data_IF_071320806657
#
_entry.id   IF_071320806657
#
_cell.length_a   1.000
_cell.length_b   1.000
_cell.length_c   1.000
_cell.angle_alpha   90.00
_cell.angle_beta   90.00
_cell.angle_gamma   90.00
#
_symmetry.space_group_name_H-M   'P 1'
#
loop_
_entity.id
_entity.type
_entity.pdbx_description
1 polymer ?
#
# COMPACT_ATOMS: atom_id res chain seq x y z
N UNK A 1 -9.95 -25.10 4.78
CA UNK A 1 -10.12 -23.67 4.66
C UNK A 1 -11.73 -23.16 4.37
N UNK A 2 -11.92 -23.97 2.75
CA UNK A 2 -13.69 -23.74 2.45
C UNK A 2 -14.70 -23.78 3.26
N UNK A 3 -14.51 -24.89 4.40
CA UNK A 3 -15.40 -24.90 5.75
C UNK A 3 -15.40 -24.50 6.27
N UNK A 4 -14.20 -23.81 6.60
CA UNK A 4 -14.29 -22.97 7.81
C UNK A 4 -14.51 -21.29 8.05
N UNK A 5 -14.49 -21.06 6.77
CA UNK A 5 -14.98 -19.71 6.16
C UNK A 5 -16.81 -19.69 5.92
N UNK A 6 -17.22 -20.95 5.30
CA UNK A 6 -18.46 -21.08 5.10
C UNK A 6 -19.07 -20.56 6.79
N UNK A 7 -18.75 -21.76 7.83
CA UNK A 7 -19.14 -22.12 8.66
C UNK A 7 -18.98 -20.37 9.52
N UNK A 8 -18.45 -19.62 9.64
CA UNK A 8 -18.41 -17.91 9.66
C UNK A 8 -19.32 -16.89 9.58
N UNK A 9 -19.15 -17.35 8.05
CA UNK A 9 -19.92 -17.07 6.81
C UNK A 9 -21.53 -16.91 7.78
N UNK A 10 -22.17 -18.42 7.86
CA UNK A 10 -23.39 -19.03 8.48
C UNK A 10 -23.23 -18.66 9.70
N UNK A 11 -22.23 -18.79 10.69
CA UNK A 11 -22.68 -18.01 11.80
C UNK A 11 -22.95 -16.34 12.00
N UNK A 12 -22.45 -15.60 11.15
CA UNK A 12 -23.28 -14.39 10.53
C UNK A 12 -24.24 -14.13 10.63
N UNK A 13 -24.91 -15.12 9.59
CA UNK A 13 -25.83 -14.96 8.67
C UNK A 13 -27.28 -15.58 9.89
N UNK A 14 -27.05 -16.41 10.69
CA UNK A 14 -27.87 -17.24 11.68
C UNK A 14 -28.52 -15.76 13.10
N UNK A 15 -27.35 -14.64 12.79
CA UNK A 15 -27.38 -14.06 14.28
C UNK A 15 -28.62 -12.64 13.36
N UNK A 16 -28.66 -12.51 12.14
CA UNK A 16 -30.06 -11.58 11.21
C UNK A 16 -31.21 -12.52 11.52
N UNK A 17 -31.60 -13.68 11.31
CA UNK A 17 -32.69 -14.48 11.32
C UNK A 17 -33.14 -14.74 12.81
N UNK A 18 -34.15 -13.52 13.77
CA UNK A 18 -34.58 -14.25 14.76
C UNK A 18 -34.71 -15.47 15.84
N UNK A 19 -33.53 -15.70 16.21
CA UNK A 19 -32.93 -17.37 16.93
C UNK A 19 -32.92 -16.87 18.13
N UNK A 20 -33.68 -16.91 19.06
CA UNK A 20 -33.06 -16.90 20.50
C UNK A 20 -31.86 -16.86 20.38
N UNK A 21 -31.10 -15.96 21.09
CA UNK A 21 -29.69 -15.70 21.79
C UNK A 21 -28.87 -16.58 22.50
N UNK A 22 -29.35 -17.57 21.75
CA UNK A 22 -28.07 -18.26 22.56
C UNK A 22 -26.52 -18.06 23.30
N UNK A 23 -26.24 -17.40 24.27
CA UNK A 23 -25.03 -16.30 24.95
C UNK A 23 -24.03 -17.16 23.84
N UNK A 24 -23.34 -16.57 23.87
CA UNK A 24 -22.15 -16.98 22.91
C UNK A 24 -21.22 -18.04 23.96
N UNK A 25 -20.33 -19.16 23.48
CA UNK A 25 -19.80 -19.75 24.63
C UNK A 25 -18.70 -18.35 25.33
N UNK A 26 -17.92 -18.55 26.47
CA UNK A 26 -17.24 -17.90 26.97
C UNK A 26 -15.87 -17.78 26.04
N UNK A 27 -15.29 -18.77 25.57
CA UNK A 27 -14.25 -18.62 24.76
C UNK A 27 -14.37 -17.86 23.46
N UNK A 28 -15.40 -17.93 23.09
CA UNK A 28 -15.64 -16.47 22.09
C UNK A 28 -15.62 -15.05 22.29
N UNK A 29 -16.46 -14.88 22.97
CA UNK A 29 -16.20 -13.72 24.14
C UNK A 29 -14.46 -13.33 24.71
N UNK A 30 -14.69 -14.14 24.66
CA UNK A 30 -12.23 -13.68 25.23
C UNK A 30 -11.95 -13.45 24.00
N UNK A 31 -12.55 -13.66 22.60
CA UNK A 31 -11.55 -13.93 21.22
C UNK A 31 -11.83 -12.48 20.88
N UNK A 32 -12.85 -11.72 21.35
CA UNK A 32 -13.22 -9.93 21.00
C UNK A 32 -13.39 -10.34 19.64
N UNK A 33 -13.87 -11.16 19.17
CA UNK A 33 -14.05 -11.32 17.40
C UNK A 33 -14.31 -9.33 16.84
N UNK A 34 -14.14 -9.63 16.02
CA UNK A 34 -14.39 -7.98 15.02
C UNK A 34 -14.81 -8.69 13.24
N UNK A 35 -15.55 -8.03 13.07
CA UNK A 35 -15.97 -8.86 11.49
C UNK A 35 -15.78 -7.55 10.51
N UNK A 36 -15.95 -7.44 9.17
CA UNK A 36 -16.34 -6.16 8.15
C UNK A 36 -16.83 -6.90 7.15
N UNK A 37 -17.65 -6.97 6.24
CA UNK A 37 -18.22 -7.37 5.13
C UNK A 37 -18.39 -5.91 4.35
N UNK A 38 -18.17 -5.49 3.02
CA UNK A 38 -17.92 -4.99 1.95
C UNK A 38 -18.41 -5.14 1.04
N UNK A 39 -19.30 -4.52 0.04
CA UNK A 39 -19.61 -4.65 -1.60
C UNK A 39 -19.23 -3.31 -1.63
N UNK A 40 -18.48 -3.52 -2.46
CA UNK A 40 -17.49 -2.74 -3.44
C UNK A 40 -18.01 -2.47 -4.84
N UNK A 41 -18.66 -1.43 -5.45
CA UNK A 41 -19.03 -1.56 -6.94
C UNK A 41 -18.33 -0.18 -7.24
N UNK A 42 -17.61 -0.27 -8.82
CA UNK A 42 -16.89 0.77 -9.44
C UNK A 42 -17.61 0.53 -10.87
N UNK A 43 -18.08 2.13 -11.42
CA UNK A 43 -18.57 2.15 -13.26
C UNK A 43 -17.22 2.73 -13.68
N UNK A 44 -16.69 2.61 -14.66
CA UNK A 44 -15.67 3.77 -15.43
C UNK A 44 -16.76 4.47 -16.55
N UNK A 45 -15.69 5.99 -16.47
CA UNK A 45 -16.73 7.02 -16.85
C UNK A 45 -16.26 7.22 -18.17
N UNK A 46 -14.87 6.64 -18.97
CA UNK A 46 -14.74 6.46 -19.98
C UNK A 46 -15.46 5.49 -21.25
N UNK A 47 -15.48 5.60 -22.24
CA UNK A 47 -15.35 4.66 -23.24
C UNK A 47 -14.30 3.43 -23.45
N UNK A 48 -14.80 2.33 -23.84
CA UNK A 48 -16.33 1.75 -22.96
C UNK A 48 -16.95 1.95 -21.13
N UNK A 49 -17.79 2.67 -21.34
CA UNK A 49 -18.15 3.02 -20.05
C UNK A 49 -18.64 1.38 -19.28
N UNK A 50 -18.65 0.87 -18.70
CA UNK A 50 -18.75 -0.48 -18.25
C UNK A 50 -18.18 -0.46 -16.46
N UNK A 51 -19.11 -1.57 -16.18
CA UNK A 51 -18.71 -1.83 -14.47
C UNK A 51 -17.29 -2.33 -14.62
N UNK A 52 -16.54 -1.73 -13.47
CA UNK A 52 -14.82 -2.30 -13.43
C UNK A 52 -14.23 -2.45 -12.46
N UNK A 53 -16.01 -3.22 -11.36
CA UNK A 53 -15.46 -3.83 -9.73
C UNK A 53 -16.59 -4.09 -9.96
N UNK A 54 -16.94 -5.49 -8.96
CA UNK A 54 -18.15 -5.69 -8.32
C UNK A 54 -17.60 -6.80 -7.05
N UNK A 55 -17.03 -6.03 -6.02
CA UNK A 55 -16.56 -7.15 -5.08
C UNK A 55 -16.93 -7.18 -3.88
N UNK A 56 -17.09 -8.58 -3.92
CA UNK A 56 -17.77 -8.58 -1.94
C UNK A 56 -16.33 -9.23 -1.04
N UNK A 57 -16.10 -8.10 -0.35
CA UNK A 57 -14.86 -8.24 0.60
C UNK A 57 -15.23 -8.94 2.30
N UNK A 58 -14.61 -9.77 2.74
CA UNK A 58 -15.08 -10.14 3.58
C UNK A 58 -13.17 -10.00 4.92
N UNK A 59 -13.21 -9.33 5.91
CA UNK A 59 -12.71 -8.86 7.10
C UNK A 59 -13.11 -9.56 8.14
N UNK A 60 -12.29 -10.70 8.83
CA UNK A 60 -12.68 -11.24 10.59
C UNK A 60 -11.18 -11.00 11.12
N UNK A 61 -10.90 -10.52 12.22
CA UNK A 61 -10.15 -10.60 13.36
C UNK A 61 -10.40 -10.96 14.49
N UNK A 62 -9.75 -11.63 15.62
CA UNK A 62 -9.81 -11.80 17.07
C UNK A 62 -8.44 -11.75 17.44
N UNK A 63 -8.78 -11.03 18.78
CA UNK A 63 -7.73 -10.69 19.92
C UNK A 63 -7.69 -11.64 21.11
N UNK A 64 -6.98 -12.16 21.51
CA UNK A 64 -6.72 -12.79 22.69
C UNK A 64 -6.13 -12.45 23.73
N UNK A 65 -6.47 -12.28 24.92
CA UNK A 65 -5.40 -11.99 25.95
C UNK A 65 -4.87 -12.95 26.94
N UNK A 66 -4.03 -13.77 26.56
CA UNK A 66 -3.80 -14.70 27.48
C UNK A 66 -2.71 -14.72 28.64
N UNK A 67 -2.59 -13.31 29.22
CA UNK A 67 -2.20 -12.79 30.50
C UNK A 67 -2.02 -11.35 29.84
N UNK A 68 -1.73 -10.81 30.99
CA UNK A 68 -1.57 -9.15 31.48
C UNK A 68 -0.22 -8.83 30.06
N UNK A 69 0.55 -9.58 29.97
CA UNK A 69 1.79 -9.36 29.20
C UNK A 69 1.58 -9.98 27.63
N UNK A 70 0.50 -11.19 28.10
CA UNK A 70 0.72 -11.68 26.11
C UNK A 70 -0.61 -11.97 25.48
N UNK A 71 -0.92 -11.50 24.41
CA UNK A 71 -1.52 -11.69 23.75
C UNK A 71 -1.60 -11.77 22.41
N UNK A 72 -2.38 -12.41 21.61
CA UNK A 72 -2.75 -13.20 20.21
C UNK A 72 -3.64 -12.67 19.37
N UNK A 73 -2.80 -12.33 18.30
CA UNK A 73 -3.66 -11.43 17.41
C UNK A 73 -3.83 -12.13 15.85
N UNK A 74 -5.09 -12.34 15.40
CA UNK A 74 -5.12 -12.60 14.26
C UNK A 74 -6.27 -12.28 13.73
N UNK A 75 -5.96 -11.67 12.08
CA UNK A 75 -7.03 -11.32 11.06
C UNK A 75 -7.21 -11.38 9.72
N UNK A 76 -7.79 -12.16 9.10
CA UNK A 76 -7.83 -12.65 7.79
C UNK A 76 -8.65 -11.88 6.86
N UNK A 77 -8.52 -11.71 5.63
CA UNK A 77 -8.95 -10.80 4.37
C UNK A 77 -9.48 -12.25 3.12
N UNK A 78 -10.37 -12.28 2.78
CA UNK A 78 -11.08 -12.77 1.48
C UNK A 78 -11.79 -11.80 0.88
N UNK A 79 -11.54 -11.66 -0.88
CA UNK A 79 -12.66 -11.55 -1.49
C UNK A 79 -13.02 -12.13 -2.76
N UNK A 80 -14.13 -11.90 -3.22
CA UNK A 80 -14.14 -12.12 -4.43
C UNK A 80 -14.91 -11.09 -5.71
N UNK A 81 -14.24 -10.71 -6.48
CA UNK A 81 -15.01 -9.91 -7.46
C UNK A 81 -15.56 -10.65 -8.66
N UNK A 82 -17.09 -10.12 -8.84
CA UNK A 82 -17.85 -11.14 -9.71
C UNK A 82 -17.84 -9.94 -10.76
N UNK A 83 -17.46 -9.10 -11.12
CA UNK A 83 -16.56 -8.27 -12.65
C UNK A 83 -16.18 -9.32 -13.53
N UNK A 84 -15.30 -10.22 -13.40
CA UNK A 84 -14.77 -10.93 -13.46
C UNK A 84 -15.33 -12.47 -13.92
N UNK A 85 -16.94 -12.27 -14.09
CA UNK A 85 -17.71 -13.66 -14.50
C UNK A 85 -18.77 -12.14 -15.04
N UNK A 86 -18.63 -11.67 -15.53
CA UNK A 86 -19.66 -10.46 -15.98
C UNK A 86 -19.15 -10.34 -17.28
N UNK A 87 -18.07 -9.85 -17.13
CA UNK A 87 -17.38 -9.23 -18.94
C UNK A 87 -16.02 -10.30 -18.70
N UNK A 88 -15.49 -10.19 -20.41
CA UNK A 88 -14.58 -11.03 -21.23
C UNK A 88 -13.70 -9.91 -20.99
N UNK A 89 -13.84 -8.91 -20.68
CA UNK A 89 -12.66 -7.80 -20.96
C UNK A 89 -11.18 -7.87 -20.37
N UNK A 90 -11.25 -8.68 -19.19
CA UNK A 90 -9.63 -8.64 -18.72
C UNK A 90 -9.25 -10.27 -19.26
N UNK A 91 -7.87 -10.53 -19.48
CA UNK A 91 -7.31 -11.75 -19.84
C UNK A 91 -7.26 -12.43 -18.63
N UNK A 92 -7.06 -14.03 -19.05
CA UNK A 92 -7.21 -14.71 -17.92
C UNK A 92 -6.16 -14.55 -16.88
N UNK A 93 -5.06 -14.25 -17.62
CA UNK A 93 -3.92 -13.79 -16.12
C UNK A 93 -4.64 -12.83 -15.31
N UNK A 94 -5.22 -11.73 -15.50
CA UNK A 94 -5.55 -10.58 -14.42
C UNK A 94 -6.55 -11.44 -14.00
N UNK A 95 -7.74 -12.26 -14.59
CA UNK A 95 -8.66 -13.18 -13.92
C UNK A 95 -8.00 -13.64 -12.58
N UNK A 96 -7.21 -14.73 -12.70
CA UNK A 96 -6.42 -15.56 -11.85
C UNK A 96 -5.67 -14.55 -10.61
N UNK A 97 -5.51 -13.15 -11.29
CA UNK A 97 -4.75 -12.58 -10.28
C UNK A 97 -5.65 -11.37 -9.07
N UNK A 98 -6.46 -11.43 -9.45
CA UNK A 98 -7.24 -10.29 -9.14
C UNK A 98 -9.10 -10.47 -8.18
N UNK A 99 -9.73 -11.82 -8.95
CA UNK A 99 -10.70 -12.40 -9.03
C UNK A 99 -11.18 -12.71 -7.91
N UNK A 100 -10.33 -13.69 -6.71
CA UNK A 100 -10.34 -13.97 -5.28
C UNK A 100 -8.97 -14.01 -5.22
N UNK A 101 -8.96 -13.40 -3.83
CA UNK A 101 -7.67 -13.90 -2.75
C UNK A 101 -8.14 -13.71 -1.54
N UNK A 102 -7.40 -14.47 -0.89
CA UNK A 102 -7.41 -15.22 0.95
C UNK A 102 -6.34 -14.68 1.73
N UNK A 103 -5.71 -13.89 2.44
CA UNK A 103 -5.00 -13.62 2.94
C UNK A 103 -4.55 -13.54 4.45
N UNK A 104 -3.92 -13.94 5.13
CA UNK A 104 -3.56 -14.18 6.53
C UNK A 104 -3.46 -12.43 7.05
N UNK A 105 -3.94 -11.40 7.32
CA UNK A 105 -3.62 -10.06 7.69
C UNK A 105 -2.59 -10.26 8.82
N UNK A 106 -2.95 -10.77 9.96
CA UNK A 106 -1.94 -10.91 10.66
C UNK A 106 -2.26 -12.63 12.07
N UNK A 107 -0.88 -12.29 12.36
CA UNK A 107 -1.29 -14.09 13.12
C UNK A 107 -0.01 -13.21 13.92
N UNK A 108 -0.02 -12.59 14.76
CA UNK A 108 0.86 -11.87 15.93
C UNK A 108 0.72 -12.25 17.48
N UNK A 109 2.14 -12.93 18.25
CA UNK A 109 1.74 -12.97 19.24
C UNK A 109 2.89 -11.43 19.94
N UNK A 110 1.85 -10.83 20.93
CA UNK A 110 2.94 -9.97 21.99
C UNK A 110 3.21 -10.20 23.28
N UNK A 111 4.16 -9.81 23.60
CA UNK A 111 4.77 -10.10 25.07
C UNK A 111 4.94 -8.66 25.47
N UNK A 112 5.11 -8.32 26.21
CA UNK A 112 5.30 -6.77 27.31
C UNK A 112 5.98 -7.52 28.47
N UNK A 113 7.13 -6.61 28.50
CA UNK A 113 8.30 -7.77 30.40
C UNK A 113 8.89 -5.82 30.56
N UNK A 114 7.91 -5.38 31.39
CA UNK A 114 8.86 -3.89 31.73
C UNK A 114 9.15 -2.94 30.92
N UNK A 115 9.65 -2.32 30.04
CA UNK A 115 10.36 -1.75 29.09
C UNK A 115 10.22 -2.27 27.35
N UNK A 116 10.37 -3.50 27.90
CA UNK A 116 10.76 -4.27 26.47
C UNK A 116 9.28 -5.13 25.74
N UNK A 117 8.57 -4.58 24.98
CA UNK A 117 7.87 -5.28 24.02
C UNK A 117 8.30 -5.83 22.65
N UNK A 118 7.56 -7.38 22.46
CA UNK A 118 8.17 -7.91 21.45
C UNK A 118 6.74 -8.20 20.67
N UNK A 119 7.06 -7.84 19.29
CA UNK A 119 5.96 -8.86 18.42
C UNK A 119 6.88 -9.89 17.22
N UNK A 120 5.93 -10.86 17.62
CA UNK A 120 6.83 -12.23 16.64
C UNK A 120 5.29 -12.53 15.93
N UNK A 121 5.61 -12.73 14.86
CA UNK A 121 4.68 -13.09 13.83
C UNK A 121 4.30 -12.33 12.39
N UNK A 122 3.17 -12.47 11.33
CA UNK A 122 2.74 -11.42 10.15
C UNK A 122 2.26 -10.40 10.95
N UNK A 123 2.33 -9.49 10.45
CA UNK A 123 2.19 -8.11 10.69
C UNK A 123 2.46 -6.77 9.88
N UNK A 124 1.74 -5.79 9.86
CA UNK A 124 2.43 -4.21 9.52
C UNK A 124 3.24 -3.80 10.40
N UNK A 125 4.79 -3.47 10.09
CA UNK A 125 5.30 -2.11 10.83
C UNK A 125 5.20 -0.80 9.76
N UNK A 126 5.08 0.24 10.46
CA UNK A 126 4.45 1.11 9.99
C UNK A 126 5.35 2.95 10.32
N UNK A 127 6.77 3.11 9.75
CA UNK A 127 7.31 3.93 10.23
C UNK A 127 7.15 5.49 9.61
N UNK A 128 6.02 5.77 8.57
CA UNK A 128 5.77 6.75 8.02
C UNK A 128 4.47 7.57 8.11
N UNK A 129 3.99 8.41 7.98
CA UNK A 129 2.99 9.19 8.40
C UNK A 129 2.36 9.97 7.07
N UNK A 130 2.42 9.73 5.95
CA UNK A 130 2.20 10.14 4.61
C UNK A 130 0.85 10.26 4.19
N UNK A 131 0.32 11.09 3.48
CA UNK A 131 -1.30 11.00 3.25
C UNK A 131 -1.63 10.47 1.39
N UNK A 132 -0.13 10.85 0.80
CA UNK A 132 0.02 10.64 -0.65
C UNK A 132 0.95 9.74 -0.96
N UNK A 133 1.97 9.68 -0.40
CA UNK A 133 3.22 8.97 -0.78
C UNK A 133 3.73 7.69 0.47
N UNK A 134 4.52 6.86 -0.26
CA UNK A 134 5.52 6.76 1.32
C UNK A 134 7.25 7.04 1.22
N UNK A 135 7.82 7.52 2.44
CA UNK A 135 8.68 8.25 1.95
C UNK A 135 9.75 7.05 3.24
N UNK A 136 9.52 7.04 4.56
CA UNK A 136 9.39 6.47 5.40
C UNK A 136 9.07 4.92 5.78
N UNK A 137 8.00 5.41 5.34
CA UNK A 137 6.99 3.34 5.03
C UNK A 137 8.11 2.65 4.33
N UNK A 138 8.58 1.98 4.60
CA UNK A 138 9.74 1.09 3.78
C UNK A 138 9.91 -0.06 4.10
N UNK A 139 9.15 -0.56 4.91
CA UNK A 139 9.04 -2.33 6.01
C UNK A 139 8.46 -3.45 5.03
N UNK A 140 6.87 -2.90 5.14
CA UNK A 140 6.34 -3.56 4.12
C UNK A 140 6.06 -3.32 3.03
N UNK A 141 6.69 -4.47 1.83
CA UNK A 141 5.75 -4.14 0.57
C UNK A 141 4.52 -3.77 0.55
N UNK A 142 3.91 -3.07 -0.74
CA UNK A 142 2.42 -2.88 -1.20
C UNK A 142 2.13 -3.32 -2.32
N UNK A 143 0.56 -3.56 -2.10
CA UNK A 143 -0.36 -3.99 -3.76
C UNK A 143 -0.88 -3.01 -3.92
N UNK A 144 -0.26 -3.18 -5.02
CA UNK A 144 -0.58 -1.81 -6.19
C UNK A 144 -1.47 -2.58 -7.52
N UNK A 145 -2.19 -3.52 -7.17
CA UNK A 145 -2.98 -3.93 -8.10
C UNK A 145 -4.11 -3.32 -8.22
N UNK A 146 -4.79 -2.34 -7.61
CA UNK A 146 -5.63 -1.10 -7.63
C UNK A 146 -4.71 0.26 -6.99
N UNK A 147 -3.52 0.33 -7.94
CA UNK A 147 -2.87 1.22 -8.04
C UNK A 147 -2.45 1.85 -6.12
N UNK A 148 -2.92 3.22 -6.20
CA UNK A 148 -2.71 3.86 -4.61
C UNK A 148 -4.31 4.25 -4.35
N UNK A 149 -5.29 3.37 -4.88
CA UNK A 149 -6.84 3.60 -4.07
C UNK A 149 -7.40 3.10 -3.16
N UNK A 150 -6.55 2.01 -2.67
CA UNK A 150 -7.30 1.13 -1.47
C UNK A 150 -6.60 2.51 -0.19
N UNK A 151 -7.10 2.19 0.73
CA UNK A 151 -6.17 2.95 1.78
C UNK A 151 -5.10 2.32 2.15
N UNK A 152 -3.74 2.96 2.86
CA UNK A 152 -2.53 2.56 3.19
C UNK A 152 -3.00 1.44 3.79
N UNK A 153 -3.36 1.06 4.71
CA UNK A 153 -3.92 -0.19 5.69
C UNK A 153 -3.55 -1.21 4.74
N UNK A 154 -5.06 -1.14 4.08
CA UNK A 154 -5.30 -2.22 2.44
C UNK A 154 -4.02 -2.51 1.98
N UNK A 155 -3.48 -1.45 1.39
CA UNK A 155 -2.44 -1.40 0.28
C UNK A 155 -1.28 -2.14 1.00
N UNK A 156 -0.39 -2.31 2.46
CA UNK A 156 0.58 -3.02 2.76
C UNK A 156 0.23 -4.62 2.93
N UNK A 157 1.56 -5.22 2.51
CA UNK A 157 1.42 -6.67 2.59
C UNK A 157 1.51 -6.86 4.29
N UNK A 158 1.28 -7.78 4.76
CA UNK A 158 1.91 -8.20 6.04
C UNK A 158 3.19 -8.83 5.77
N UNK A 159 4.12 -8.90 6.61
CA UNK A 159 5.45 -9.61 6.37
C UNK A 159 5.47 -10.60 8.06
N UNK A 160 6.04 -11.75 7.97
CA UNK A 160 6.70 -12.55 8.83
C UNK A 160 7.70 -12.03 9.38
N UNK A 161 7.72 -11.18 11.02
CA UNK A 161 8.56 -10.42 11.44
C UNK A 161 9.12 -10.63 13.24
N UNK A 162 10.01 -10.66 13.10
CA UNK A 162 10.65 -10.06 14.88
C UNK A 162 10.53 -8.74 14.71
N UNK A 163 9.89 -8.16 15.48
CA UNK A 163 9.84 -6.62 16.01
C UNK A 163 9.57 -6.67 17.44
N UNK A 164 10.94 -5.72 18.07
CA UNK A 164 10.74 -5.54 19.16
C UNK A 164 10.81 -4.09 19.52
N UNK A 165 10.41 -3.54 20.38
CA UNK A 165 10.91 -2.21 21.09
C UNK A 165 11.10 -2.14 22.44
N UNK A 166 12.22 -1.27 22.93
CA UNK A 166 12.72 -1.45 24.40
C UNK A 166 12.92 0.44 24.31
N UNK A 167 12.12 0.61 25.70
CA UNK A 167 12.31 1.97 26.31
C UNK A 167 13.03 1.89 26.82
N UNK A 168 14.49 2.98 25.99
CA UNK A 168 15.93 3.17 27.23
C UNK A 168 15.80 4.37 27.97
N UNK A 169 14.87 5.50 27.49
CA UNK A 169 14.13 6.40 28.91
C UNK A 169 13.17 7.00 28.63
N UNK A 170 12.70 7.93 29.84
CA UNK A 170 10.58 8.38 29.49
C UNK A 170 11.22 9.17 27.78
N UNK A 171 10.53 8.56 26.76
CA UNK A 171 10.47 9.77 26.12
C UNK A 171 11.23 9.34 24.35
N UNK A 172 12.42 7.97 25.16
CA UNK A 172 12.95 7.71 24.35
C UNK A 172 13.15 6.15 23.95
N UNK A 173 12.61 5.58 22.60
CA UNK A 173 12.54 4.52 22.54
C UNK A 173 13.31 3.78 21.32
N UNK A 174 14.07 2.64 21.28
CA UNK A 174 14.42 1.45 20.54
C UNK A 174 13.65 0.45 19.34
N UNK A 175 13.62 0.39 18.46
CA UNK A 175 12.83 -0.88 17.82
C UNK A 175 13.86 -1.34 16.77
N UNK A 176 13.88 -2.38 16.69
CA UNK A 176 14.54 -3.46 15.82
C UNK A 176 13.14 -4.50 15.11
N UNK A 177 13.62 -4.30 14.12
CA UNK A 177 13.04 -5.69 13.38
C UNK A 177 13.99 -6.09 12.41
N UNK A 178 13.35 -7.55 12.31
CA UNK A 178 13.86 -8.86 11.66
C UNK A 178 13.71 -9.36 10.70
N UNK A 179 13.18 -9.61 9.59
CA UNK A 179 12.68 -10.45 8.70
C UNK A 179 12.86 -11.50 8.02
N UNK A 180 12.26 -12.77 7.84
CA UNK A 180 12.80 -13.76 6.61
C UNK A 180 12.41 -13.93 5.31
N UNK A 181 10.97 -13.09 5.29
CA UNK A 181 9.70 -12.59 4.79
C UNK A 181 10.71 -11.75 3.38
N UNK A 182 10.47 -12.28 2.21
CA UNK A 182 11.42 -11.03 1.22
C UNK A 182 10.31 -11.06 0.25
N UNK A 183 9.10 -10.69 0.54
CA UNK A 183 8.07 -10.46 -0.11
C UNK A 183 8.14 -8.97 -1.25
N UNK A 184 7.96 -9.28 -1.93
CA UNK A 184 7.67 -7.55 -3.00
C UNK A 184 6.44 -7.21 -3.40
N UNK A 185 6.54 -5.86 -3.88
CA UNK A 185 5.18 -5.24 -4.26
C UNK A 185 4.14 -5.96 -5.28
N UNK A 186 2.90 -6.44 -5.12
CA UNK A 186 2.27 -7.17 -6.32
C UNK A 186 2.10 -6.04 -7.13
N UNK A 187 2.25 -5.84 -8.45
CA UNK A 187 2.12 -4.80 -9.75
C UNK A 187 1.31 -5.42 -10.45
N UNK A 188 0.05 -4.74 -10.76
CA UNK A 188 -0.81 -5.15 -11.72
C UNK A 188 -0.34 -5.80 -12.76
N UNK A 189 -1.16 -6.79 -13.24
CA UNK A 189 -0.86 -7.71 -14.32
C UNK A 189 -0.87 -7.08 -15.80
N UNK A 190 -0.33 -7.62 -17.16
CA UNK A 190 -0.91 -6.78 -18.46
C UNK A 190 -2.68 -7.25 -18.29
N UNK A 191 -2.88 -6.07 -18.87
CA UNK A 191 -4.50 -6.16 -19.35
C UNK A 191 -5.20 -5.75 -17.96
N UNK A 192 -4.67 -5.60 -16.59
CA UNK A 192 -5.23 -5.29 -15.84
C UNK A 192 -5.86 -3.76 -15.92
N UNK A 193 -6.95 -3.00 -14.43
CA UNK A 193 -7.53 -2.01 -15.01
C UNK A 193 -6.57 -0.73 -14.61
N UNK A 194 -5.68 -0.88 -13.64
CA UNK A 194 -4.94 -0.01 -13.13
C UNK A 194 -3.05 -0.30 -13.98
N UNK A 195 -3.17 -1.34 -15.05
CA UNK A 195 -2.03 -1.82 -15.65
C UNK A 195 -0.79 -0.21 -15.86
N UNK A 196 0.38 -0.19 -15.39
CA UNK A 196 0.94 0.55 -15.48
C UNK A 196 0.89 0.89 -16.76
N UNK A 197 1.70 2.12 -17.93
CA UNK A 197 1.88 2.14 -18.35
C UNK A 197 3.44 1.94 -18.91
N UNK A 198 3.84 0.56 -20.08
CA UNK A 198 5.58 0.62 -20.24
C UNK A 198 5.80 1.48 -21.26
N UNK A 199 7.04 2.50 -20.89
CA UNK A 199 7.86 3.02 -21.56
C UNK A 199 8.09 2.03 -23.29
N UNK A 200 7.83 2.80 -24.01
CA UNK A 200 7.93 2.06 -25.74
C UNK A 200 9.40 1.56 -25.40
N UNK A 201 9.76 0.57 -24.89
CA UNK A 201 11.24 -0.17 -25.44
C UNK A 201 10.65 -0.06 -26.90
N UNK A 202 11.19 0.42 -27.63
CA UNK A 202 11.72 -0.18 -28.97
C UNK A 202 12.61 -0.75 -29.61
N UNK A 203 12.44 -1.82 -28.87
CA UNK A 203 13.73 -3.39 -29.41
C UNK A 203 12.85 -3.69 -30.71
N UNK A 204 14.11 -3.13 -31.18
CA UNK A 204 13.95 -4.37 -33.22
C UNK A 204 13.72 -5.63 -32.85
N UNK A 205 14.24 -6.25 -31.58
CA UNK A 205 14.45 -7.63 -31.38
C UNK A 205 13.29 -8.06 -30.45
N UNK A 206 12.81 -9.58 -30.70
CA UNK A 206 12.05 -10.25 -29.46
C UNK A 206 12.19 -10.05 -28.33
N UNK A 207 11.01 -9.88 -27.65
CA UNK A 207 11.64 -9.64 -26.35
C UNK A 207 10.84 -11.24 -25.63
N UNK A 208 11.89 -11.69 -24.51
CA UNK A 208 10.67 -12.29 -23.79
C UNK A 208 10.96 -11.73 -22.15
N UNK A 209 10.17 -11.70 -21.46
CA UNK A 209 10.17 -11.69 -20.13
C UNK A 209 10.58 -13.06 -19.63
N UNK A 210 10.87 -12.83 -18.50
CA UNK A 210 11.20 -14.24 -17.34
C UNK A 210 10.06 -13.67 -16.18
N UNK A 211 9.35 -14.58 -15.81
CA UNK A 211 8.37 -14.51 -14.23
C UNK A 211 9.49 -14.24 -13.42
N UNK A 212 8.94 -13.24 -12.05
CA UNK A 212 9.15 -12.58 -11.20
C UNK A 212 9.50 -14.06 -9.61
N UNK A 213 10.29 -15.03 -9.86
CA UNK A 213 9.87 -15.96 -9.16
C UNK A 213 10.76 -15.70 -7.96
N UNK A 214 11.18 -14.60 -7.60
CA UNK A 214 11.69 -14.12 -6.23
C UNK A 214 11.01 -14.99 -4.77
N UNK A 215 12.02 -15.84 -4.34
CA UNK A 215 11.60 -16.24 -3.28
C UNK A 215 11.18 -15.62 -2.10
N UNK A 216 10.13 -15.91 -2.04
CA UNK A 216 9.10 -15.09 -0.61
C UNK A 216 9.43 -15.32 0.97
N UNK A 217 10.20 -16.41 1.45
CA UNK A 217 11.38 -16.57 2.35
C UNK A 217 12.26 -17.43 2.24
N UNK A 218 13.26 -16.36 2.89
CA UNK A 218 14.42 -16.87 3.03
C UNK A 218 15.52 -16.00 4.01
N UNK A 219 16.11 -16.91 4.69
CA UNK A 219 16.83 -16.93 5.80
C UNK A 219 18.64 -16.00 5.33
N UNK A 220 18.88 -16.36 4.11
CA UNK A 220 20.24 -15.94 3.61
C UNK A 220 20.31 -14.59 2.69
N UNK A 221 18.32 -14.08 2.70
CA UNK A 221 18.04 -13.03 2.07
C UNK A 221 17.15 -12.03 3.23
N UNK A 222 17.16 -12.23 4.51
CA UNK A 222 16.76 -11.67 5.19
C UNK A 222 17.02 -10.33 5.24
N UNK A 223 16.31 -9.25 6.11
CA UNK A 223 15.97 -8.05 5.80
C UNK A 223 15.71 -7.68 7.09
N UNK A 224 16.27 -6.18 7.31
CA UNK A 224 15.98 -5.78 9.19
C UNK A 224 16.84 -4.29 8.87
N UNK A 225 16.15 -3.68 10.00
CA UNK A 225 16.51 -2.32 10.57
C UNK A 225 16.31 -1.97 11.89
N UNK A 226 16.13 -0.70 12.09
CA UNK A 226 15.68 0.00 13.51
C UNK A 226 15.46 1.56 13.14
N UNK A 227 14.73 1.70 14.33
CA UNK A 227 14.07 3.32 14.56
C UNK A 227 14.62 3.42 16.08
N UNK A 228 14.86 4.55 15.74
CA UNK A 228 15.37 5.14 16.68
C UNK A 228 14.04 6.10 17.40
N UNK A 229 13.27 6.72 18.10
CA UNK A 229 12.55 7.78 18.33
C UNK A 229 12.35 8.17 19.99
N UNK A 230 12.24 9.57 19.53
CA UNK A 230 12.23 11.05 20.65
C UNK A 230 11.31 11.66 20.50
N UNK A 231 10.41 11.22 21.73
CA UNK A 231 8.81 12.28 21.83
C UNK A 231 9.56 12.87 23.24
N UNK A 232 9.09 14.28 23.25
CA UNK A 232 9.83 15.32 24.12
C UNK A 232 9.38 16.27 23.90
N UNK A 233 8.66 17.46 25.05
CA UNK A 233 8.33 18.71 24.83
C UNK A 233 7.27 18.69 22.90
N UNK A 234 6.37 17.84 22.86
CA UNK A 234 5.63 18.07 21.84
C UNK A 234 5.98 18.05 20.41
N UNK A 235 7.37 17.30 20.65
CA UNK A 235 8.71 16.81 19.13
C UNK A 235 8.14 15.12 19.28
N UNK A 236 7.91 14.36 18.07
CA UNK A 236 7.83 13.52 17.93
C UNK A 236 9.42 13.30 16.66
N UNK A 237 10.42 12.47 16.74
CA UNK A 237 11.76 12.94 16.00
C UNK A 237 11.90 11.09 16.04
N UNK A 238 12.10 10.42 14.62
CA UNK A 238 12.74 9.50 14.99
C UNK A 238 13.81 9.48 13.96
N UNK A 239 15.13 8.83 13.73
CA UNK A 239 15.83 8.30 13.33
C UNK A 239 15.50 6.68 12.40
N UNK A 240 15.48 6.17 11.43
CA UNK A 240 15.75 5.07 10.46
C UNK A 240 16.73 4.62 9.91
N UNK A 241 17.02 3.11 9.80
CA UNK A 241 17.74 2.44 8.84
C UNK A 241 16.72 1.39 8.70
N UNK A 242 16.97 0.87 7.10
CA UNK A 242 16.49 -0.15 7.17
C UNK A 242 17.47 -1.14 5.62
N UNK A 243 17.66 -2.41 5.51
CA UNK A 243 18.69 -2.79 5.02
C UNK A 243 17.27 -4.11 4.42
N UNK A 244 17.05 -4.09 2.66
CA UNK A 244 16.23 -4.80 2.34
C UNK A 244 15.83 -5.01 0.87
N UNK A 245 16.10 -6.39 -0.04
CA UNK A 245 15.31 -5.83 -1.44
C UNK A 245 14.58 -4.88 -1.92
N UNK A 246 14.78 -4.69 -3.13
CA UNK A 246 14.36 -3.21 -3.72
C UNK A 246 12.98 -3.93 -4.08
N UNK A 247 11.72 -3.26 -3.37
CA UNK A 247 10.42 -4.00 -3.64
C UNK A 247 9.59 -4.06 -4.57
N UNK A 248 10.16 -3.07 -5.73
CA UNK A 248 9.90 -3.44 -6.59
C UNK A 248 10.78 -3.97 -7.72
N UNK A 249 10.62 -4.42 -8.87
CA UNK A 249 11.08 -5.47 -9.55
C UNK A 249 12.06 -4.57 -10.53
N UNK A 250 13.55 -4.51 -10.72
CA UNK A 250 14.41 -4.02 -12.01
C UNK A 250 14.50 -4.73 -13.13
N UNK A 251 14.18 -4.65 -14.53
CA UNK A 251 14.34 -5.37 -15.31
C UNK A 251 15.79 -5.60 -16.21
N UNK A 252 16.50 -6.16 -15.62
CA UNK A 252 17.87 -6.55 -16.33
C UNK A 252 17.87 -7.19 -17.90
N UNK A 253 18.59 -6.73 -18.24
CA UNK A 253 18.38 -6.95 -19.95
C UNK A 253 19.71 -8.04 -20.51
N UNK A 254 19.23 -8.88 -20.89
CA UNK A 254 20.22 -9.98 -21.60
C UNK A 254 20.19 -10.34 -23.23
N UNK A 255 21.02 -9.68 -23.72
CA UNK A 255 20.83 -10.64 -25.38
C UNK A 255 21.13 -11.91 -25.78
N UNK A 256 20.32 -12.56 -26.46
CA UNK A 256 20.55 -14.04 -26.39
C UNK A 256 20.11 -13.99 -27.92
N UNK A 257 21.66 -14.43 -28.45
CA UNK A 257 21.79 -15.18 -30.12
C UNK A 257 21.34 -16.17 -30.40
N UNK A 258 20.44 -16.17 -31.35
CA UNK A 258 19.81 -17.18 -32.05
C UNK A 258 19.96 -17.16 -33.57
N UNK A 259 21.34 -17.84 -34.30
CA UNK A 259 21.34 -17.71 -35.08
C UNK A 259 20.87 -19.13 -35.96
N UNK A 260 20.24 -18.59 -37.09
CA UNK A 260 20.32 -17.59 -38.45
C UNK A 260 18.99 -16.64 -37.55
N UNK A 261 18.31 -16.77 -37.07
CA UNK A 261 16.97 -15.33 -36.07
C UNK A 261 17.69 -14.39 -35.51
N UNK A 262 16.69 -13.45 -35.54
CA UNK A 262 17.20 -12.08 -34.74
C UNK A 262 17.62 -12.64 -33.32
N UNK A 263 18.50 -11.87 -32.73
CA UNK A 263 18.37 -12.28 -31.03
C UNK A 263 17.49 -11.46 -30.22
N UNK A 264 17.66 -12.46 -29.38
CA UNK A 264 16.41 -11.84 -28.25
C UNK A 264 16.90 -11.25 -27.01
N UNK A 265 15.88 -10.46 -27.08
CA UNK A 265 16.21 -9.57 -25.63
C UNK A 265 15.26 -10.35 -24.17
N UNK A 266 15.96 -10.66 -23.59
CA UNK A 266 15.71 -11.09 -21.97
C UNK A 266 15.67 -10.11 -21.21
N UNK A 267 14.65 -10.03 -20.58
CA UNK A 267 13.86 -9.21 -19.25
C UNK A 267 13.73 -10.51 -18.18
N UNK A 268 14.89 -9.91 -17.20
CA UNK A 268 15.09 -10.60 -16.21
C UNK A 268 14.81 -9.18 -15.08
N UNK A 269 13.42 -9.85 -14.27
CA UNK A 269 13.02 -9.00 -13.11
C UNK A 269 14.19 -9.69 -11.91
N UNK A 270 14.61 -8.67 -11.00
CA UNK A 270 15.46 -8.70 -10.22
C UNK A 270 15.16 -7.52 -9.19
N UNK A 271 15.43 -8.01 -7.27
CA UNK A 271 15.19 -7.71 -6.63
C UNK A 271 16.57 -6.81 -5.87
N UNK A 272 17.66 -6.27 -6.50
CA UNK A 272 18.50 -5.69 -5.90
C UNK A 272 18.76 -5.24 -4.20
N UNK A 273 19.78 -5.11 -3.16
CA UNK A 273 19.31 -4.86 -1.85
C UNK A 273 19.95 -3.20 -2.32
N UNK A 274 19.22 -2.77 -1.49
CA UNK A 274 19.15 -1.28 -1.24
C UNK A 274 19.27 -0.68 0.64
N UNK A 275 19.69 0.07 1.11
CA UNK A 275 19.99 0.27 1.90
C UNK A 275 19.35 1.80 2.18
N UNK A 276 18.33 1.58 3.47
CA UNK A 276 17.38 3.25 3.22
C UNK A 276 17.69 4.02 4.71
N UNK A 277 17.83 5.00 4.59
CA UNK A 277 18.73 5.84 5.83
C UNK A 277 17.06 7.01 5.78
N UNK A 278 16.70 7.26 6.85
CA UNK A 278 15.61 8.02 7.18
C UNK A 278 15.59 8.94 8.15
N UNK A 279 14.62 10.17 8.12
CA UNK A 279 14.12 10.45 9.53
C UNK A 279 12.67 11.25 9.27
N UNK A 280 11.98 11.29 10.62
CA UNK A 280 10.67 11.78 10.84
C UNK A 280 10.83 12.83 11.38
N UNK A 281 9.64 13.46 11.22
CA UNK A 281 9.22 14.83 12.20
C UNK A 281 8.07 15.19 12.27
N UNK A 282 7.50 15.39 13.68
CA UNK A 282 6.40 15.84 13.84
C UNK A 282 6.54 16.55 15.43
N UNK A 283 5.65 17.96 14.82
CA UNK A 283 5.14 18.40 15.74
C UNK A 283 4.17 19.73 16.32
N UNK A 284 3.55 19.35 17.43
CA UNK A 284 2.54 19.96 17.40
C UNK A 284 2.31 21.73 17.99
N UNK A 285 2.03 22.46 17.16
CA UNK A 285 2.21 24.39 17.22
C UNK A 285 0.37 24.44 17.94
N UNK A 286 0.04 24.00 18.19
CA UNK A 286 -1.64 24.67 18.43
C UNK A 286 -2.00 25.58 18.31
N UNK A 287 -2.91 26.14 16.98
CA UNK A 287 -3.69 24.61 16.54
C UNK A 287 -3.01 24.39 15.48
N UNK A 288 -1.81 23.99 14.72
CA UNK A 288 -1.17 23.42 13.80
C UNK A 288 -0.38 22.48 14.17
N UNK A 289 -0.71 21.25 12.75
CA UNK A 289 0.41 20.50 13.21
C UNK A 289 1.13 20.18 11.83
N UNK A 290 3.32 20.33 12.00
CA UNK A 290 3.16 20.33 11.15
C UNK A 290 4.60 18.76 11.41
N UNK A 291 4.35 18.02 10.00
CA UNK A 291 5.02 16.73 9.80
C UNK A 291 6.01 16.80 8.81
N UNK A 292 7.30 15.99 8.75
CA UNK A 292 8.39 15.76 7.69
C UNK A 292 8.91 14.91 7.57
N UNK A 293 9.15 14.23 6.48
CA UNK A 293 10.14 12.55 6.56
C UNK A 293 10.95 12.85 5.27
N UNK A 294 11.98 12.06 5.31
CA UNK A 294 13.41 12.09 4.37
C UNK A 294 13.42 10.94 4.72
N UNK A 295 13.87 10.33 3.78
CA UNK A 295 14.26 9.15 3.50
C UNK A 295 15.46 9.40 2.30
N UNK A 296 16.81 8.88 2.33
CA UNK A 296 18.19 8.19 1.45
C UNK A 296 17.57 6.98 1.07
N UNK A 297 17.92 6.88 -0.38
CA UNK A 297 17.94 5.19 -0.62
C UNK A 297 19.62 4.96 -1.50
N UNK A 298 20.30 4.02 -1.09
CA UNK A 298 21.24 3.99 -1.52
C UNK A 298 21.31 2.69 -2.23
N UNK A 299 22.05 2.77 -3.56
CA UNK A 299 21.95 1.25 -4.65
C UNK A 299 20.98 0.96 -5.17
N UNK A 300 20.41 2.12 -5.44
CA UNK A 300 19.02 2.01 -6.20
C UNK A 300 19.58 1.49 -7.51
N UNK A 301 18.55 0.60 -8.13
CA UNK A 301 18.43 0.28 -9.72
C UNK A 301 17.52 0.93 -10.35
N UNK A 302 18.02 1.52 -11.31
CA UNK A 302 16.74 2.01 -12.75
C UNK A 302 17.40 1.17 -14.17
N UNK A 303 16.31 1.32 -14.62
CA UNK A 303 16.09 0.69 -16.40
C UNK A 303 16.53 1.79 -16.89
N UNK A 304 17.71 1.52 -17.90
CA UNK A 304 18.06 2.71 -18.64
C UNK A 304 18.05 2.21 -20.30
N UNK A 305 17.69 3.25 -21.28
CA UNK A 305 17.99 2.99 -22.25
C UNK A 305 19.42 3.22 -23.12
N UNK A 306 20.31 3.37 -22.05
CA UNK A 306 22.06 4.29 -22.21
C UNK A 306 22.56 3.12 -23.00
N UNK A 307 23.33 3.22 -24.32
CA UNK A 307 24.17 2.07 -24.85
C UNK A 307 25.18 1.50 -24.36
N UNK A 308 25.54 2.17 -23.41
CA UNK A 308 26.90 2.13 -22.52
C UNK A 308 26.45 1.01 -21.41
N UNK A 309 25.32 1.40 -20.93
CA UNK A 309 24.64 0.03 -20.03
C UNK A 309 24.19 -1.42 -20.91
N UNK A 310 25.14 -2.32 -20.95
CA UNK A 310 24.83 -3.35 -21.53
C UNK A 310 23.72 -4.46 -20.86
N UNK A 311 23.64 -4.44 -19.40
CA UNK A 311 22.62 -4.61 -18.63
C UNK A 311 21.03 -4.02 -18.59
N UNK A 312 21.11 -2.88 -19.47
CA UNK A 312 19.97 -1.83 -19.15
C UNK A 312 19.88 -1.41 -17.82
N UNK A 313 20.37 -1.35 -16.84
CA UNK A 313 20.25 -0.96 -15.46
C UNK A 313 21.25 0.08 -15.45
N UNK A 314 20.86 1.02 -14.68
CA UNK A 314 21.47 2.43 -13.84
C UNK A 314 21.75 2.23 -12.46
N UNK A 315 22.92 2.60 -11.92
CA UNK A 315 22.61 2.82 -10.01
C UNK A 315 22.58 3.98 -10.00
N UNK A 316 21.52 4.77 -9.09
CA UNK A 316 21.22 5.87 -8.49
C UNK A 316 20.55 6.22 -7.16
N UNK A 317 21.31 6.74 -6.69
CA UNK A 317 20.88 7.03 -5.08
C UNK A 317 19.40 7.85 -5.14
N UNK A 318 19.00 7.97 -3.91
CA UNK A 318 17.33 8.75 -4.38
C UNK A 318 17.29 9.65 -2.68
N UNK A 319 16.84 10.54 -3.08
CA UNK A 319 16.52 11.26 -1.90
C UNK A 319 14.81 11.75 -1.62
N UNK A 320 14.35 10.92 -1.10
CA UNK A 320 12.75 11.45 -0.93
C UNK A 320 12.33 12.18 -0.22
N UNK A 321 11.36 13.44 0.03
CA UNK A 321 11.10 13.99 1.07
C UNK A 321 9.50 15.02 1.23
N UNK A 322 8.95 14.94 2.49
CA UNK A 322 7.81 15.66 2.53
C UNK A 322 7.81 16.49 3.49
N UNK A 323 6.69 17.41 3.59
CA UNK A 323 6.42 18.34 4.55
C UNK A 323 5.22 18.55 4.41
N UNK A 324 4.75 18.27 5.39
CA UNK A 324 2.82 18.47 5.58
C UNK A 324 2.31 19.42 6.87
N UNK A 325 1.10 20.10 6.78
CA UNK A 325 0.61 20.84 7.58
C UNK A 325 -0.73 19.73 7.81
N UNK A 326 -1.07 20.11 9.16
CA UNK A 326 -2.69 19.94 9.18
C UNK A 326 -3.15 21.03 10.06
N UNK A 327 -4.45 21.01 10.05
CA UNK A 327 -4.97 22.30 10.43
C UNK A 327 -6.48 22.56 10.32
N UNK A 328 -7.25 22.38 11.63
CA UNK A 328 -8.83 22.38 11.24
C UNK A 328 -9.20 23.29 11.34
N UNK A 329 -10.05 23.90 10.36
CA UNK A 329 -10.55 25.00 9.93
C UNK A 329 -11.80 25.19 10.79
N UNK A 330 -12.26 26.53 10.76
CA UNK A 330 -13.95 26.38 11.73
C UNK A 330 -14.10 25.43 12.87
N UNK A 331 -13.16 24.33 13.56
CA UNK A 331 -13.30 23.64 13.94
C UNK A 331 -13.96 22.64 13.75
N UNK A 332 -13.97 22.22 12.31
CA UNK A 332 -15.03 21.60 11.52
C UNK A 332 -13.83 21.09 10.54
N UNK A 333 -13.38 21.77 9.81
CA UNK A 333 -12.82 21.15 8.33
C UNK A 333 -10.97 21.00 8.17
N UNK A 334 -10.89 19.80 8.89
CA UNK A 334 -9.96 19.08 8.87
C UNK A 334 -9.70 19.02 7.19
N UNK A 335 -7.97 20.02 7.57
CA UNK A 335 -6.93 19.97 6.37
C UNK A 335 -5.38 19.43 6.62
N UNK A 336 -5.11 18.54 5.35
CA UNK A 336 -4.08 17.95 5.64
C UNK A 336 -3.47 18.71 3.90
N UNK A 337 -2.43 19.46 3.83
CA UNK A 337 -1.25 19.72 2.55
C UNK A 337 -0.07 19.37 3.32
N UNK A 338 0.22 18.46 1.78
CA UNK A 338 1.86 18.33 1.81
C UNK A 338 2.43 18.41 0.27
N UNK A 339 3.30 18.78 0.68
CA UNK A 339 4.41 18.97 -0.25
C UNK A 339 5.50 17.93 -0.50
N UNK A 340 5.40 17.22 -1.32
CA UNK A 340 6.56 16.09 -1.55
C UNK A 340 7.93 15.86 -2.58
N UNK A 341 8.90 15.58 -2.57
CA UNK A 341 9.81 15.34 -3.55
C UNK A 341 10.72 14.32 -3.83
N UNK A 342 10.53 14.12 -5.09
CA UNK A 342 11.98 12.70 -4.80
C UNK A 342 12.77 12.98 -5.75
N UNK A 343 13.92 13.18 -5.39
CA UNK A 343 15.52 13.70 -6.27
C UNK A 343 16.28 12.74 -6.66
N UNK A 344 16.55 12.32 -7.67
CA UNK A 344 17.58 11.36 -8.11
C UNK A 344 18.85 11.58 -8.00
N UNK A 345 19.79 11.00 -7.29
CA UNK A 345 21.02 11.58 -7.46
C UNK A 345 21.81 11.78 -8.84
N UNK A 346 22.81 12.56 -9.61
CA UNK A 346 22.90 12.22 -10.93
C UNK A 346 22.33 12.30 -11.72
N UNK A 347 22.37 12.22 -13.27
CA UNK A 347 21.56 11.74 -14.25
C UNK A 347 20.55 10.95 -14.55
N UNK A 348 19.44 12.24 -14.94
CA UNK A 348 17.90 11.21 -15.52
C UNK A 348 17.92 11.16 -16.64
N UNK A 349 18.60 11.14 -17.93
CA UNK A 349 19.11 10.77 -18.96
C UNK A 349 18.96 9.80 -19.46
N UNK A 350 18.43 8.96 -20.62
CA UNK A 350 18.15 7.63 -20.69
C UNK A 350 17.03 6.70 -19.52
N UNK A 351 16.67 7.25 -18.28
CA UNK A 351 15.79 6.24 -17.58
C UNK A 351 14.69 5.97 -18.26
N UNK A 352 13.47 5.16 -18.16
CA UNK A 352 12.68 4.72 -18.87
C UNK A 352 11.19 4.28 -17.94
N UNK A 353 11.64 4.54 -16.75
CA UNK A 353 10.31 4.40 -15.85
C UNK A 353 9.30 5.63 -15.80
N UNK A 354 7.99 5.71 -16.31
CA UNK A 354 7.31 6.63 -16.22
C UNK A 354 7.35 7.12 -14.54
N UNK A 355 6.98 8.45 -14.75
CA UNK A 355 7.36 9.33 -13.46
C UNK A 355 8.86 9.32 -12.59
N UNK A 356 9.98 8.79 -13.27
CA UNK A 356 11.09 9.22 -12.81
C UNK A 356 12.00 9.33 -13.92
N UNK A 357 11.91 9.70 -15.12
CA UNK A 357 12.19 10.16 -16.19
C UNK A 357 12.67 11.77 -16.12
N UNK A 358 12.25 12.20 -14.60
CA UNK A 358 13.01 13.34 -14.25
C UNK A 358 14.03 13.31 -13.11
N UNK A 359 14.88 14.19 -13.52
CA UNK A 359 15.70 14.26 -11.84
C UNK A 359 15.08 14.62 -10.77
N UNK A 360 14.03 15.67 -10.66
CA UNK A 360 13.61 15.91 -9.60
C UNK A 360 11.73 15.51 -10.01
N UNK A 361 11.13 15.35 -8.97
CA UNK A 361 9.89 14.60 -9.05
C UNK A 361 8.95 15.57 -8.36
N UNK A 362 8.54 16.62 -8.13
CA UNK A 362 7.60 17.49 -7.15
C UNK A 362 5.70 17.17 -6.87
N UNK A 363 5.64 16.59 -5.99
CA UNK A 363 4.24 16.53 -5.93
C UNK A 363 3.30 17.31 -4.66
N UNK A 364 2.28 18.21 -4.89
CA UNK A 364 0.99 18.29 -3.67
C UNK A 364 0.01 17.69 -3.66
N UNK A 365 -0.22 17.27 -2.54
CA UNK A 365 -1.03 16.24 -1.98
C UNK A 365 -2.03 17.47 -0.79
N UNK A 366 -3.20 17.66 -1.07
CA UNK A 366 -4.33 18.24 0.14
C UNK A 366 -5.22 17.41 -0.05
N UNK A 367 -5.63 16.55 1.37
CA UNK A 367 -7.29 16.44 1.83
C UNK A 367 -7.54 17.07 2.84
N UNK A 368 -9.31 17.32 2.60
CA UNK A 368 -10.01 18.28 3.31
C UNK A 368 -11.05 16.78 3.36
N UNK A 369 -11.75 16.76 5.01
CA UNK A 369 -12.70 15.94 5.76
C UNK A 369 -13.38 16.94 6.26
N UNK A 370 -14.47 16.83 6.51
CA UNK A 370 -15.49 17.29 7.01
C UNK A 370 -16.67 16.40 7.71
N UNK A 371 -17.18 16.71 8.92
CA UNK A 371 -18.59 15.92 9.55
C UNK A 371 -19.66 17.09 9.40
N UNK A 372 -20.72 16.15 9.08
CA UNK A 372 -22.25 16.73 9.54
C UNK A 372 -22.97 16.09 10.05
N UNK A 373 -24.16 16.75 10.59
CA UNK A 373 -25.18 15.47 11.29
C UNK A 373 -24.82 15.10 12.29
N UNK A 374 -24.10 15.51 13.79
CA UNK A 374 -23.00 14.49 14.18
C UNK A 374 -22.38 13.28 13.69
N UNK A 375 -21.21 13.92 12.75
CA UNK A 375 -20.40 13.30 11.80
C UNK A 375 -21.38 11.68 11.38
N UNK A 376 -22.67 11.93 11.24
CA UNK A 376 -23.21 11.05 10.01
C UNK A 376 -22.98 11.04 8.25
N UNK A 377 -22.76 12.46 8.41
CA UNK A 377 -22.66 12.51 6.87
C UNK A 377 -21.04 13.32 6.71
N UNK A 378 -19.64 12.24 6.03
CA UNK A 378 -18.59 12.82 5.75
C UNK A 378 -17.87 12.87 4.71
N UNK A 379 -18.45 13.89 4.03
CA UNK A 379 -17.45 13.91 3.04
C UNK A 379 -15.95 14.55 3.07
N UNK A 380 -15.41 13.80 2.60
CA UNK A 380 -13.35 13.88 2.25
C UNK A 380 -13.50 13.98 0.76
N UNK A 381 -12.39 14.64 0.36
CA UNK A 381 -11.62 15.11 -0.95
C UNK A 381 -10.04 15.14 -1.00
N UNK A 382 -9.76 13.99 -1.53
CA UNK A 382 -8.21 13.88 -1.83
C UNK A 382 -8.03 14.56 -2.81
N UNK A 383 -6.95 15.15 -3.22
CA UNK A 383 -6.43 15.92 -3.81
C UNK A 383 -4.59 16.00 -4.59
N UNK A 384 -4.17 15.40 -5.22
CA UNK A 384 -3.07 15.03 -5.56
C UNK A 384 -2.17 15.65 -7.04
N UNK A 385 -1.53 16.62 -6.84
CA UNK A 385 -1.14 16.55 -8.34
C UNK A 385 0.43 16.32 -8.49
N UNK A 386 0.97 16.34 -9.47
CA UNK A 386 2.69 16.31 -10.05
C UNK A 386 2.60 18.01 -10.65
N UNK A 387 3.06 18.78 -9.66
CA UNK A 387 3.53 20.13 -9.98
C UNK A 387 4.65 20.68 -10.94
N UNK A 388 5.51 19.44 -11.76
CA UNK A 388 6.47 19.31 -13.03
C UNK A 388 5.95 18.73 -13.95
N UNK A 389 4.62 18.34 -13.88
CA UNK A 389 4.37 17.26 -15.07
C UNK A 389 3.33 17.56 -15.49
N UNK A 390 2.35 18.54 -14.76
CA UNK A 390 1.02 18.65 -15.26
C UNK A 390 -0.33 17.43 -14.85
N UNK A 391 -0.15 16.52 -13.95
CA UNK A 391 -1.09 16.05 -13.97
C UNK A 391 -1.62 15.94 -12.58
N UNK A 392 -2.86 15.12 -12.12
CA UNK A 392 -3.18 15.41 -10.90
C UNK A 392 -4.61 13.56 -10.74
N UNK A 393 -4.82 13.42 -9.13
CA UNK A 393 -5.89 12.76 -9.42
C UNK A 393 -6.69 13.78 -8.26
N UNK A 394 -7.69 13.59 -8.37
CA UNK A 394 -9.22 13.74 -7.65
C UNK A 394 -9.95 12.49 -7.15
N UNK A 395 -10.23 12.48 -5.77
CA UNK A 395 -10.98 11.71 -4.86
C UNK A 395 -12.06 12.24 -4.30
N UNK A 396 -13.17 12.54 -4.83
CA UNK A 396 -14.20 12.81 -3.79
C UNK A 396 -14.57 11.72 -2.94
N UNK A 397 -14.98 11.77 -1.73
CA UNK A 397 -16.06 10.71 -1.42
C UNK A 397 -17.13 11.34 -0.41
N UNK A 398 -17.84 10.53 -0.16
CA UNK A 398 -19.10 11.04 0.72
C UNK A 398 -19.57 9.52 1.57
N UNK A 399 -19.25 9.51 2.87
CA UNK A 399 -19.42 8.22 3.44
C UNK A 399 -21.00 8.65 4.50
N UNK A 400 -21.81 7.87 4.70
CA UNK A 400 -23.36 8.42 5.37
C UNK A 400 -22.94 7.23 6.15
N UNK A 401 -23.51 7.05 7.50
CA UNK A 401 -23.35 6.27 8.69
C UNK A 401 -25.05 5.98 8.76
N UNK A 402 -25.33 4.51 7.81
CA UNK A 402 -26.76 4.27 7.93
C UNK A 402 -27.24 4.25 9.35
N UNK A 403 -26.43 3.67 10.15
CA UNK A 403 -26.69 3.04 11.32
C UNK A 403 -25.07 2.55 12.28
N UNK A 404 -25.18 2.48 13.48
CA UNK A 404 -24.01 2.04 13.80
C UNK A 404 -23.31 0.83 13.19
N UNK A 405 -23.50 -0.34 12.38
CA UNK A 405 -23.11 -0.67 12.21
C UNK A 405 -22.92 -0.53 10.58
N UNK A 406 -23.43 0.26 10.03
CA UNK A 406 -24.15 0.11 8.41
C UNK A 406 -23.05 1.47 7.85
N UNK A 407 -22.62 1.45 6.78
CA UNK A 407 -21.97 2.60 6.49
C UNK A 407 -22.04 2.33 4.65
N UNK A 408 -22.97 3.75 3.98
CA UNK A 408 -22.82 4.00 2.98
C UNK A 408 -21.37 4.86 2.23
N UNK A 409 -20.84 4.26 1.25
CA UNK A 409 -19.82 5.07 0.97
C UNK A 409 -19.85 5.81 -0.78
N UNK A 410 -20.18 6.75 -1.34
CA UNK A 410 -19.97 7.14 -2.92
C UNK A 410 -18.87 8.10 -2.91
N UNK A 411 -17.89 7.68 -4.17
CA UNK A 411 -16.99 8.50 -4.23
C UNK A 411 -16.74 8.67 -6.12
N UNK A 412 -16.24 8.94 -6.54
CA UNK A 412 -14.87 9.38 -7.47
C UNK A 412 -13.70 9.00 -7.73
N UNK A 413 -13.27 8.55 -8.87
CA UNK A 413 -11.63 8.81 -8.65
C UNK A 413 -11.19 9.33 -10.29
N UNK A 414 -10.88 10.21 -10.52
CA UNK A 414 -10.75 11.11 -11.40
C UNK A 414 -9.40 11.37 -12.01
N UNK A 415 -8.62 11.01 -13.36
CA UNK A 415 -7.31 11.09 -13.59
C UNK A 415 -7.06 11.91 -14.25
N UNK A 416 -6.04 13.05 -14.50
CA UNK A 416 -5.83 13.65 -15.72
C UNK A 416 -4.49 13.87 -16.03
N UNK A 417 -3.92 14.11 -16.76
CA UNK A 417 -2.32 14.61 -17.10
C UNK A 417 -1.90 14.01 -18.79
N UNK A 418 -0.71 14.11 -19.21
CA UNK A 418 0.44 13.56 -20.20
C UNK A 418 0.06 11.98 -19.92
N UNK A 419 0.04 10.96 -20.71
CA UNK A 419 0.10 9.34 -20.82
C UNK A 419 1.00 8.81 -20.29
N UNK A 420 2.19 9.56 -20.12
CA UNK A 420 3.43 8.89 -19.39
C UNK A 420 3.86 10.19 -17.72
N UNK A 421 3.02 10.14 -17.13
CA UNK A 421 2.58 10.89 -16.18
C UNK A 421 2.27 9.80 -14.87
N UNK A 422 2.58 9.75 -13.65
CA UNK A 422 2.20 8.92 -12.96
C UNK A 422 0.78 8.66 -12.65
N UNK A 423 -0.57 9.87 -13.06
CA UNK A 423 -1.88 9.70 -12.69
C UNK A 423 -2.26 10.09 -14.46
N UNK A 424 -1.53 10.86 -15.26
CA UNK A 424 -2.06 10.62 -16.66
C UNK A 424 -1.93 9.16 -17.41
N UNK A 425 -1.46 8.29 -17.02
CA UNK A 425 -1.34 6.93 -17.35
C UNK A 425 -2.77 6.30 -17.48
N UNK A 426 -3.54 6.81 -16.35
CA UNK A 426 -4.65 6.66 -15.85
C UNK A 426 -6.21 7.52 -16.24
N UNK A 427 -5.95 8.57 -17.08
CA UNK A 427 -7.02 9.42 -17.69
C UNK A 427 -8.37 8.58 -18.24
N UNK A 428 -8.30 7.52 -18.70
CA UNK A 428 -9.27 6.77 -19.29
C UNK A 428 -9.88 5.75 -18.02
N UNK A 429 -9.19 5.66 -17.17
CA UNK A 429 -9.53 4.92 -15.82
C UNK A 429 -10.80 5.44 -14.56
N UNK A 430 -11.08 7.00 -15.25
CA UNK A 430 -12.15 7.57 -14.16
C UNK A 430 -13.11 6.89 -13.73
N UNK A 431 -13.85 7.11 -12.69
CA UNK A 431 -14.94 5.62 -12.39
C UNK A 431 -15.66 6.57 -11.17
N UNK A 432 -16.55 6.09 -10.95
CA UNK A 432 -17.70 6.18 -9.73
C UNK A 432 -17.93 5.03 -9.17
N UNK A 433 -17.44 5.27 -7.73
CA UNK A 433 -17.84 4.20 -6.85
C UNK A 433 -19.11 3.95 -5.70
N UNK A 434 -19.10 2.76 -5.00
CA UNK A 434 -20.15 3.01 -4.27
C UNK A 434 -19.59 1.64 -3.72
N UNK A 435 -19.38 2.09 -2.66
CA UNK A 435 -19.38 0.76 -0.90
C UNK A 435 -20.24 0.68 0.14
N UNK A 436 -20.96 -0.70 0.17
CA UNK A 436 -21.80 -0.63 1.32
C UNK A 436 -20.98 -1.60 2.72
N UNK A 437 -20.87 -1.19 3.65
CA UNK A 437 -19.63 -1.66 4.99
C UNK A 437 -20.54 -2.36 5.77
N UNK A 438 -20.38 -3.59 6.38
CA UNK A 438 -21.61 -3.74 7.33
C UNK A 438 -20.07 -4.33 8.60
N UNK A 439 -20.29 -3.45 9.32
CA UNK A 439 -19.55 -3.80 10.43
C UNK A 439 -19.96 -4.54 11.94
N UNK A 440 -19.20 -5.92 12.53
CA UNK A 440 -19.95 -6.78 13.75
C UNK A 440 -18.75 -6.79 14.59
#
# INVERSE_FOLDING_TARGET
MRRVLAAAMLLAFATSAGAEEAEPPEWVKALRLRGRLAEEFAYRLHDPGDVSKLKTLGWLEGKYAVSEAVSLRAAVRGWYDAVFDATDRYPANVERDQKTDLSLREALLTIGHGDLDVRLGRQQIVWGEAISTFVTDVVNPKDFREFVLPDFSELRIPIWALDFTYRLTEGVSFEGVWTPDTMHNRLPKQGAEFQFARLPYRFRNPVVHLPDDADEFSLGRSEGGFRLSLLRRGWDVSLVYYDQADKSPVFFQRRVAQPPRPDVIVLDPQHPRVHVVGVTLGKSFEPVVVRAEAAYTIDKRYETTDPLDLDGVVRRDTLDWLVGVDYTFFERLDTALQLSQKVLMGSATHLTRPGVAARVTTSLALRLTTGFFDNTLNPTVLFVTGLNRGDFRLSPRIDYLVSGAVTLSVGADLFEGPHQTLYGQFDRNDRVTLTTTWRF
#
